data_IF_781855369136
#
_entry.id   IF_781855369136
#
_cell.length_a   1.000
_cell.length_b   1.000
_cell.length_c   1.000
_cell.angle_alpha   90.00
_cell.angle_beta   90.00
_cell.angle_gamma   90.00
#
_symmetry.space_group_name_H-M   'P 1'
#
loop_
_entity.id
_entity.type
_entity.pdbx_description
1 polymer ?
#
# COMPACT_ATOMS: atom_id res chain seq x y z
N UNK A 1 32.84 -15.52 13.12
CA UNK A 1 32.45 -14.87 14.56
C UNK A 1 31.93 -13.91 14.44
N UNK A 2 30.61 -13.88 15.50
CA UNK A 2 29.11 -12.85 15.77
C UNK A 2 28.18 -13.16 14.97
N UNK A 3 27.18 -14.35 15.16
CA UNK A 3 25.78 -14.13 14.82
C UNK A 3 25.10 -14.50 15.83
N UNK A 4 24.73 -13.71 16.92
CA UNK A 4 24.30 -13.92 18.03
C UNK A 4 23.81 -12.49 18.35
N UNK A 5 22.51 -12.08 18.16
CA UNK A 5 21.55 -11.01 18.96
C UNK A 5 20.90 -10.34 17.77
N UNK A 6 19.79 -11.01 16.58
CA UNK A 6 19.45 -9.70 15.88
C UNK A 6 17.76 -10.61 15.49
N UNK A 7 17.18 -10.05 15.75
CA UNK A 7 15.75 -10.55 15.48
C UNK A 7 15.50 -11.09 13.78
N UNK A 8 14.23 -11.30 14.11
CA UNK A 8 13.64 -12.12 12.69
C UNK A 8 14.24 -10.70 11.69
N UNK A 9 14.76 -10.67 10.23
CA UNK A 9 14.72 -9.67 9.47
C UNK A 9 13.60 -9.30 8.77
N UNK A 10 13.33 -7.67 8.75
CA UNK A 10 12.45 -7.26 8.04
C UNK A 10 12.07 -7.52 6.48
N UNK A 11 10.72 -8.20 6.80
CA UNK A 11 10.49 -8.43 4.97
C UNK A 11 10.02 -7.60 4.49
N UNK A 12 10.29 -6.98 3.03
CA UNK A 12 9.74 -5.80 2.87
C UNK A 12 9.73 -6.73 1.06
N UNK A 13 8.40 -6.85 0.48
CA UNK A 13 8.12 -7.02 -1.01
C UNK A 13 8.52 -5.78 -1.55
N UNK A 14 8.74 -5.65 -2.87
CA UNK A 14 9.36 -4.95 -3.73
C UNK A 14 8.87 -4.97 -4.99
N UNK A 15 7.81 -4.64 -5.22
CA UNK A 15 7.14 -4.39 -6.69
C UNK A 15 7.44 -3.47 -7.76
N UNK A 16 8.22 -4.01 -8.76
CA UNK A 16 8.35 -2.99 -10.19
C UNK A 16 6.92 -2.70 -10.76
N UNK A 17 6.82 -1.58 -11.35
CA UNK A 17 5.97 -1.18 -12.45
C UNK A 17 5.87 -0.31 -13.05
N UNK A 18 5.80 0.11 -14.01
CA UNK A 18 5.48 0.95 -15.46
C UNK A 18 4.97 2.33 -14.17
N UNK A 19 5.41 3.22 -13.77
CA UNK A 19 6.70 3.69 -13.57
C UNK A 19 7.09 4.04 -12.04
N UNK A 20 6.51 3.23 -11.32
CA UNK A 20 6.85 3.38 -9.94
C UNK A 20 7.17 2.07 -8.97
N UNK A 21 7.59 2.43 -7.44
CA UNK A 21 7.64 0.92 -6.91
C UNK A 21 7.13 0.89 -5.90
N UNK A 22 6.89 -0.15 -5.44
CA UNK A 22 5.61 -0.30 -4.48
C UNK A 22 6.59 -1.07 -3.54
N UNK A 23 6.21 -0.48 -1.94
CA UNK A 23 6.46 -1.38 -1.05
C UNK A 23 5.29 -1.88 0.03
N UNK A 24 5.25 -3.05 0.44
CA UNK A 24 4.85 -4.01 1.01
C UNK A 24 5.29 -4.57 2.58
N UNK A 25 4.66 -4.25 3.23
CA UNK A 25 5.76 -4.99 5.24
C UNK A 25 4.43 -6.13 4.95
N UNK A 26 4.60 -7.36 5.16
CA UNK A 26 3.68 -8.28 4.88
C UNK A 26 2.98 -8.37 6.58
N UNK A 27 3.77 -8.26 7.91
CA UNK A 27 3.53 -8.46 9.00
C UNK A 27 2.73 -7.16 9.70
N UNK A 28 2.82 -6.04 9.05
CA UNK A 28 2.07 -4.59 9.36
C UNK A 28 0.56 -4.61 8.48
N UNK A 29 0.79 -5.35 6.97
CA UNK A 29 -0.28 -4.61 6.72
C UNK A 29 0.20 -3.40 5.63
N UNK A 30 1.32 -2.60 5.75
CA UNK A 30 1.10 -1.71 5.07
C UNK A 30 1.42 -1.63 3.44
N UNK A 31 1.21 -0.76 2.95
CA UNK A 31 1.62 -0.36 1.62
C UNK A 31 2.46 0.80 1.26
N UNK A 32 3.10 0.92 0.51
CA UNK A 32 4.17 2.35 0.44
C UNK A 32 4.35 2.43 -0.60
N UNK A 33 4.60 3.67 -1.76
CA UNK A 33 5.40 4.51 -2.44
C UNK A 33 6.70 4.77 -2.06
N UNK A 34 7.64 4.46 -0.89
CA UNK A 34 8.64 4.83 -0.40
C UNK A 34 8.70 3.77 0.66
N UNK A 35 10.43 3.50 0.76
CA UNK A 35 10.67 2.28 1.53
C UNK A 35 11.15 2.66 2.76
N UNK A 36 10.39 2.56 4.09
CA UNK A 36 10.73 2.45 5.23
C UNK A 36 11.66 1.52 5.65
N UNK A 37 12.59 1.73 6.83
CA UNK A 37 13.36 0.83 7.44
C UNK A 37 14.36 1.46 8.63
N UNK A 38 13.96 0.78 10.23
CA UNK A 38 14.28 1.41 11.11
C UNK A 38 16.23 0.81 10.83
N UNK A 39 16.85 1.89 11.52
CA UNK A 39 18.20 1.89 10.80
C UNK A 39 19.31 0.39 12.26
N UNK A 40 19.96 0.32 12.08
CA UNK A 40 20.72 -1.07 12.47
C UNK A 40 19.78 -2.58 12.70
N UNK A 41 18.71 -3.12 11.77
CA UNK A 41 17.24 -3.85 11.66
C UNK A 41 17.90 -4.45 10.35
N UNK A 42 17.99 -6.01 10.21
CA UNK A 42 18.25 -6.72 9.18
C UNK A 42 17.09 -6.70 8.38
N UNK A 43 17.34 -6.09 6.89
CA UNK A 43 15.97 -5.99 6.05
C UNK A 43 16.02 -7.40 5.09
N UNK A 44 15.35 -7.86 4.91
CA UNK A 44 15.25 -8.71 3.76
C UNK A 44 14.29 -8.17 2.69
N UNK A 45 14.40 -7.88 1.48
CA UNK A 45 13.67 -7.79 -0.17
C UNK A 45 13.46 -9.23 -0.30
N UNK A 46 12.10 -9.20 -1.23
CA UNK A 46 11.61 -9.62 -2.18
C UNK A 46 11.35 -9.13 -3.43
N UNK A 47 11.93 -9.21 -4.05
CA UNK A 47 12.08 -8.59 -5.44
C UNK A 47 11.43 -9.07 -6.41
N UNK A 48 10.20 -8.49 -7.18
CA UNK A 48 9.29 -8.69 -8.61
C UNK A 48 9.01 -7.77 -9.24
N UNK A 49 8.87 -7.82 -10.29
CA UNK A 49 7.81 -6.75 -11.42
C UNK A 49 6.71 -7.90 -11.59
N UNK A 50 5.51 -6.75 -11.75
CA UNK A 50 4.10 -6.79 -11.91
C UNK A 50 4.31 -6.47 -13.70
N UNK A 51 5.04 -6.23 -14.59
CA UNK A 51 5.27 -5.83 -16.07
C UNK A 51 5.72 -6.39 -17.14
N UNK A 52 6.93 -5.46 -16.96
CA UNK A 52 8.07 -5.47 -17.86
C UNK A 52 9.59 -5.23 -16.69
N UNK A 53 10.66 -6.22 -17.50
CA UNK A 53 11.93 -5.31 -16.63
C UNK A 53 11.96 -4.62 -15.79
N UNK A 54 12.35 -4.60 -14.68
CA UNK A 54 13.15 -3.18 -14.21
C UNK A 54 14.56 -3.37 -13.47
N UNK A 55 15.39 -2.94 -12.83
CA UNK A 55 16.29 -2.98 -12.13
C UNK A 55 16.09 -2.23 -10.39
N UNK A 56 16.10 -2.14 -9.92
CA UNK A 56 16.02 -1.90 -8.15
C UNK A 56 17.78 -1.67 -8.00
N UNK A 57 17.54 -0.34 -7.69
CA UNK A 57 18.84 0.25 -7.36
C UNK A 57 19.25 1.32 -6.26
N UNK A 58 19.98 1.12 -5.21
CA UNK A 58 20.27 1.86 -3.95
C UNK A 58 21.71 2.18 -4.51
N UNK A 59 21.83 3.60 -5.03
CA UNK A 59 23.48 3.54 -4.83
C UNK A 59 24.33 3.70 -3.57
N UNK A 60 23.76 4.38 -2.34
CA UNK A 60 24.86 4.93 -1.53
C UNK A 60 24.72 3.24 -0.96
N UNK A 61 23.95 2.26 -1.10
CA UNK A 61 24.25 0.78 -0.49
C UNK A 61 25.18 0.02 -1.56
N UNK A 62 25.17 0.67 -2.24
CA UNK A 62 25.90 -0.17 -3.98
C UNK A 62 25.41 -2.08 -4.06
N UNK A 63 23.50 -1.93 -3.63
CA UNK A 63 22.65 -2.56 -4.05
C UNK A 63 22.20 -2.80 -5.53
N UNK A 64 22.05 -3.26 -6.11
CA UNK A 64 21.56 -3.34 -7.67
C UNK A 64 20.80 -4.93 -8.03
N UNK A 65 19.52 -4.79 -8.18
CA UNK A 65 19.21 -5.95 -7.90
C UNK A 65 17.64 -6.01 -9.50
N UNK A 66 17.92 -6.86 -10.25
CA UNK A 66 16.65 -6.71 -11.24
C UNK A 66 15.35 -7.68 -10.81
N UNK A 67 14.30 -6.78 -11.09
CA UNK A 67 13.19 -7.04 -10.75
C UNK A 67 12.49 -7.87 -12.37
N UNK A 68 12.15 -9.18 -12.05
CA UNK A 68 11.93 -9.74 -13.35
C UNK A 68 9.78 -10.26 -13.09
N UNK A 69 9.32 -10.17 -13.88
CA UNK A 69 7.81 -10.69 -13.63
C UNK A 69 8.07 -12.31 -13.69
N UNK A 70 7.27 -12.99 -12.91
CA UNK A 70 7.08 -13.96 -12.88
C UNK A 70 8.38 -15.17 -11.89
N UNK A 71 9.10 -13.86 -11.76
CA UNK A 71 10.72 -14.31 -10.23
C UNK A 71 11.14 -13.76 -9.76
N UNK A 72 10.80 -13.76 -8.21
CA UNK A 72 11.18 -13.25 -7.16
C UNK A 72 12.37 -13.53 -7.21
N UNK A 73 13.54 -12.18 -7.16
CA UNK A 73 14.46 -12.17 -6.31
C UNK A 73 14.53 -11.80 -4.72
N UNK A 74 15.79 -11.96 -4.16
CA UNK A 74 15.95 -11.48 -2.58
C UNK A 74 17.62 -11.14 -2.65
N UNK A 75 17.09 -10.04 -1.70
CA UNK A 75 18.56 -9.63 -1.06
C UNK A 75 18.00 -9.09 -0.38
N UNK A 76 19.19 -9.52 0.88
CA UNK A 76 19.41 -8.49 2.38
C UNK A 76 20.69 -7.72 2.41
N UNK A 77 20.19 -6.31 3.30
CA UNK A 77 20.80 -5.73 3.93
C UNK A 77 20.91 -4.98 5.52
N UNK A 78 21.36 -4.28 6.13
CA UNK A 78 21.57 -3.50 7.36
C UNK A 78 21.73 -1.99 7.42
N UNK A 79 20.45 -1.54 7.59
CA UNK A 79 20.96 0.42 7.36
C UNK A 79 21.74 0.72 8.43
N UNK A 80 22.96 1.52 8.48
CA UNK A 80 23.61 1.93 9.29
C UNK A 80 23.38 3.11 9.85
N UNK A 81 22.87 4.05 9.23
CA UNK A 81 22.90 5.42 9.32
C UNK A 81 21.17 6.11 8.82
N UNK A 82 20.94 7.10 9.69
CA UNK A 82 19.14 7.30 9.42
C UNK A 82 19.77 8.51 8.14
N UNK A 83 18.64 8.65 6.97
CA UNK A 83 17.99 9.39 6.51
C UNK A 83 17.70 8.97 4.77
N UNK A 84 17.80 10.09 3.90
CA UNK A 84 17.01 9.87 2.49
C UNK A 84 17.97 9.21 1.86
N UNK A 85 17.76 8.55 1.19
CA UNK A 85 18.41 7.53 -0.04
C UNK A 85 17.77 7.94 -1.38
N UNK A 86 18.07 7.26 -2.77
CA UNK A 86 17.48 7.74 -3.65
C UNK A 86 17.29 5.68 -4.18
N UNK A 87 16.16 5.60 -4.50
CA UNK A 87 15.79 4.78 -5.17
C UNK A 87 15.70 5.20 -6.63
N UNK A 88 16.09 4.41 -7.29
CA UNK A 88 15.65 4.38 -9.27
C UNK A 88 15.85 3.41 -9.73
N UNK A 89 15.01 3.17 -10.99
CA UNK A 89 15.06 2.07 -11.96
C UNK A 89 16.36 2.17 -12.69
N UNK A 90 17.09 0.72 -13.34
CA UNK A 90 18.58 1.09 -13.93
C UNK A 90 18.55 0.22 -15.00
N UNK A 91 17.31 -0.07 -15.27
CA UNK A 91 17.00 -0.95 -16.81
C UNK A 91 16.35 -0.48 -17.40
N UNK A 92 16.30 -0.02 -18.80
CA UNK A 92 15.66 0.45 -19.39
C UNK A 92 13.73 0.12 -19.52
N UNK A 93 12.74 0.79 -18.77
CA UNK A 93 11.99 -0.31 -18.87
C UNK A 93 10.26 0.76 -19.35
N UNK A 94 10.45 1.70 -20.06
CA UNK A 94 9.54 2.35 -20.80
C UNK A 94 10.27 3.89 -20.94
N UNK A 95 9.53 4.52 -21.61
CA UNK A 95 9.51 6.15 -22.05
C UNK A 95 9.44 7.22 -20.48
N UNK A 96 9.22 6.49 -20.00
CA UNK A 96 9.00 7.27 -18.17
C UNK A 96 10.09 6.78 -17.55
N UNK A 97 11.38 5.91 -17.79
CA UNK A 97 12.00 5.34 -17.47
C UNK A 97 13.22 5.91 -16.63
N UNK A 98 13.46 7.19 -16.90
CA UNK A 98 14.20 8.67 -16.30
C UNK A 98 13.32 9.34 -15.06
N UNK A 99 12.11 9.08 -15.06
CA UNK A 99 10.88 9.35 -14.04
C UNK A 99 10.67 8.65 -12.78
N UNK A 100 11.19 7.42 -13.06
CA UNK A 100 11.02 5.77 -12.61
C UNK A 100 12.25 6.28 -10.79
N UNK A 101 11.51 6.84 -10.53
CA UNK A 101 12.59 7.12 -8.61
C UNK A 101 11.38 7.06 -7.26
N UNK A 102 12.09 6.67 -6.43
CA UNK A 102 11.59 7.21 -5.22
C UNK A 102 12.74 7.00 -3.79
N UNK A 103 12.70 6.89 -2.89
CA UNK A 103 13.35 6.91 -2.04
C UNK A 103 13.41 5.81 -1.00
N UNK A 104 14.60 5.48 0.01
CA UNK A 104 14.29 4.67 1.36
C UNK A 104 14.95 5.93 2.03
N UNK A 105 13.50 5.82 3.01
CA UNK A 105 13.69 6.44 4.74
C UNK A 105 14.54 5.77 5.27
N UNK A 106 15.44 5.91 5.98
CA UNK A 106 15.99 5.14 7.44
C UNK A 106 15.85 6.28 8.19
N UNK A 107 15.21 5.16 9.31
CA UNK A 107 14.39 6.36 10.45
C UNK A 107 15.01 5.32 11.99
N UNK A 108 14.76 5.58 12.95
CA UNK A 108 15.13 5.63 14.38
C UNK A 108 13.99 4.69 14.47
N UNK A 109 13.99 2.97 15.30
CA UNK A 109 13.02 2.16 15.32
C UNK A 109 12.10 3.01 15.89
N UNK A 110 12.20 3.85 16.75
CA UNK A 110 10.57 4.98 17.20
C UNK A 110 10.16 5.73 16.45
N UNK A 111 10.69 6.46 15.55
CA UNK A 111 9.92 6.63 13.89
C UNK A 111 9.48 5.74 13.36
N UNK A 112 10.15 4.92 13.00
CA UNK A 112 9.60 3.24 12.11
C UNK A 112 8.18 3.19 12.45
N UNK A 113 8.22 3.00 13.86
CA UNK A 113 7.11 2.23 14.63
C UNK A 113 6.08 3.50 14.56
N UNK A 114 6.35 4.60 14.49
CA UNK A 114 5.45 5.22 14.69
C UNK A 114 4.38 5.70 12.85
N UNK A 115 5.70 5.54 11.86
CA UNK A 115 5.00 5.57 10.41
C UNK A 115 4.09 4.33 10.52
N UNK A 116 4.44 3.25 11.33
CA UNK A 116 3.70 2.15 10.85
C UNK A 116 2.04 2.24 11.28
N UNK A 117 2.35 2.53 12.52
CA UNK A 117 0.58 3.05 13.21
C UNK A 117 0.01 3.76 12.37
N UNK A 118 0.65 5.00 12.06
CA UNK A 118 0.11 6.01 11.24
C UNK A 118 -0.36 5.21 9.86
N UNK A 119 0.02 4.33 9.17
CA UNK A 119 -0.55 3.62 8.14
C UNK A 119 -0.91 2.16 8.11
N UNK A 120 -1.10 1.84 8.99
CA UNK A 120 -1.96 0.93 9.36
C UNK A 120 -3.31 0.96 9.32
N UNK A 121 -3.64 2.33 10.53
CA UNK A 121 -5.02 2.71 10.07
C UNK A 121 -5.68 3.65 9.39
N UNK A 122 -4.83 4.16 8.46
CA UNK A 122 -5.36 4.74 7.28
C UNK A 122 -5.88 3.51 6.60
N UNK A 123 -5.08 2.54 6.21
CA UNK A 123 -5.29 1.09 5.46
C UNK A 123 -6.81 0.50 5.87
N UNK A 124 -6.74 0.38 7.10
CA UNK A 124 -8.18 -0.65 7.78
C UNK A 124 -9.27 0.51 7.44
N UNK A 125 -9.55 1.93 7.78
CA UNK A 125 -10.55 2.85 7.70
C UNK A 125 -10.89 3.08 5.88
N UNK A 126 -9.69 2.74 5.23
CA UNK A 126 -10.08 3.16 3.55
C UNK A 126 -10.42 2.09 2.89
N UNK A 127 -10.55 0.51 3.56
CA UNK A 127 -11.18 -0.50 3.01
C UNK A 127 -12.46 -0.77 3.72
N UNK A 128 -12.92 0.36 4.54
CA UNK A 128 -14.31 -0.11 5.57
C UNK A 128 -15.16 1.11 4.70
N UNK A 129 -14.84 2.44 4.17
CA UNK A 129 -15.34 2.88 3.31
C UNK A 129 -15.30 2.80 1.87
N UNK A 130 -14.19 1.97 1.16
CA UNK A 130 -14.25 1.88 -0.62
C UNK A 130 -14.36 0.56 -0.83
N UNK A 131 -15.97 -0.09 0.27
CA UNK A 131 -16.54 -1.33 -0.19
C UNK A 131 -17.73 -0.64 -1.50
N UNK A 132 -17.60 -0.91 -2.41
CA UNK A 132 -18.40 -0.50 -3.53
C UNK A 132 -19.77 -1.07 -3.23
N UNK A 133 -20.46 -0.29 -2.67
CA UNK A 133 -22.02 -0.86 -2.67
C UNK A 133 -22.97 -0.74 -3.43
N UNK A 134 -23.29 -2.11 -3.84
CA UNK A 134 -24.18 -2.35 -5.46
C UNK A 134 -25.55 -1.82 -4.69
N UNK A 135 -26.03 -0.86 -5.21
CA UNK A 135 -27.47 0.33 -4.46
C UNK A 135 -28.29 -0.80 -4.94
N UNK A 136 -28.25 -1.79 -6.47
CA UNK A 136 -29.79 -2.40 -6.39
C UNK A 136 -30.13 -3.42 -6.05
N UNK A 137 -29.29 -3.82 -4.73
CA UNK A 137 -29.49 -5.00 -3.81
C UNK A 137 -30.21 -4.25 -2.27
N UNK A 138 -30.36 -3.08 -2.13
CA UNK A 138 -30.36 -2.16 -0.70
C UNK A 138 -31.89 -1.59 -1.02
N UNK A 139 -32.21 -1.04 -0.39
CA UNK A 139 -33.30 -0.02 0.09
C UNK A 139 -33.32 1.27 -0.02
N UNK A 140 -34.04 2.02 -0.52
CA UNK A 140 -33.48 3.64 -0.98
C UNK A 140 -33.29 4.12 0.19
N UNK A 141 -33.95 3.59 1.56
CA UNK A 141 -33.99 4.40 3.11
C UNK A 141 -32.16 3.58 3.70
N UNK A 142 -31.69 2.49 3.17
CA UNK A 142 -30.67 1.78 3.82
C UNK A 142 -29.27 2.64 2.39
N UNK A 143 -30.11 2.96 1.28
CA UNK A 143 -28.92 3.86 0.45
C UNK A 143 -28.50 5.08 0.80
N UNK A 144 -29.64 5.65 1.65
CA UNK A 144 -29.93 7.33 1.91
C UNK A 144 -28.77 7.66 3.17
N UNK A 145 -29.06 6.62 3.91
CA UNK A 145 -28.33 6.38 5.47
C UNK A 145 -27.23 7.27 5.53
N UNK A 146 -26.01 6.86 5.08
CA UNK A 146 -25.19 7.70 5.17
C UNK A 146 -24.93 8.96 4.70
N UNK A 147 -25.69 9.46 3.92
CA UNK A 147 -25.93 11.19 3.81
C UNK A 147 -27.18 11.85 4.34
N UNK A 148 -27.72 11.32 4.80
CA UNK A 148 -29.42 11.80 5.77
C UNK A 148 -28.69 12.71 6.85
N UNK A 149 -27.47 12.32 7.33
CA UNK A 149 -26.85 12.87 8.54
C UNK A 149 -26.35 14.05 8.18
N UNK A 150 -25.82 14.29 6.90
CA UNK A 150 -25.09 15.74 6.12
C UNK A 150 -26.22 16.85 5.70
N UNK A 151 -27.02 15.81 5.25
CA UNK A 151 -28.58 16.94 4.84
C UNK A 151 -29.36 17.37 5.89
N UNK A 152 -29.33 16.78 6.88
CA UNK A 152 -30.06 17.16 8.19
C UNK A 152 -31.59 16.46 8.27
N UNK A 153 -31.55 15.18 7.57
CA UNK A 153 -32.36 14.12 7.58
C UNK A 153 -32.86 13.64 8.65
N UNK A 154 -33.47 13.29 9.39
CA UNK A 154 -34.02 12.62 10.79
C UNK A 154 -33.91 11.13 9.94
N UNK A 155 -33.74 10.23 11.25
CA UNK A 155 -33.74 8.40 10.84
C UNK A 155 -35.32 8.18 10.72
N UNK A 156 -36.27 8.69 11.18
CA UNK A 156 -37.85 8.63 11.14
C UNK A 156 -38.07 8.80 9.36
N UNK A 157 -37.66 10.03 9.11
CA UNK A 157 -37.71 10.46 7.67
C UNK A 157 -37.48 9.22 6.59
N UNK A 158 -35.95 9.07 6.89
CA UNK A 158 -35.60 7.71 5.78
C UNK A 158 -36.57 6.52 6.30
N UNK A 159 -37.17 5.96 7.29
CA UNK A 159 -38.01 4.80 7.19
C UNK A 159 -39.24 4.95 6.35
N UNK A 160 -39.77 6.24 6.27
CA UNK A 160 -40.76 6.84 5.85
C UNK A 160 -40.58 6.38 3.99
N UNK A 161 -39.31 6.21 3.50
CA UNK A 161 -38.85 6.58 2.33
C UNK A 161 -39.32 4.41 1.28
N UNK A 162 -39.39 3.75 2.24
CA UNK A 162 -39.61 2.27 2.20
C UNK A 162 -41.02 2.06 2.06
N UNK A 163 -41.65 3.15 2.14
CA UNK A 163 -43.27 2.67 1.99
C UNK A 163 -43.67 3.51 0.68
N UNK A 164 -42.95 4.11 -0.51
CA UNK A 164 -43.65 4.51 -1.93
C UNK A 164 -42.88 4.22 -3.16
N UNK A 165 -43.06 2.84 -3.33
CA UNK A 165 -43.07 2.22 -4.41
C UNK A 165 -43.84 0.55 -4.33
N UNK A 166 -45.26 1.22 -4.32
CA UNK A 166 -46.00 0.29 -5.22
C UNK A 166 -45.92 0.54 -6.50
N UNK A 167 -44.98 -0.29 -7.40
CA UNK A 167 -45.23 -0.05 -9.24
C UNK A 167 -46.47 -1.25 -9.42
N UNK A 168 -47.24 -0.98 -9.97
CA UNK A 168 -48.69 -1.63 -10.53
C UNK A 168 -47.92 -2.54 -11.41
N UNK A 169 -47.84 -3.82 -11.18
CA UNK A 169 -47.13 -4.92 -12.19
C UNK A 169 -48.68 -4.46 -13.29
N UNK A 170 -47.73 -4.40 -14.56
CA UNK A 170 -48.80 -4.20 -15.55
C UNK A 170 -48.76 -5.44 -16.50
N UNK A 171 -50.04 -6.43 -15.85
CA UNK A 171 -50.55 -7.41 -16.85
C UNK A 171 -50.60 -7.81 -18.10
N UNK A 172 -49.78 -8.21 -18.94
CA UNK A 172 -49.86 -8.40 -20.30
C UNK A 172 -50.38 -7.50 -21.59
#
# INVERSE_FOLDING_TARGET
>A
PGQEGQGEPLEVNVAGMQYAWIFTYPETGVMSGEMHVPVGQPVKLNIEANDVIHAFWLPEFRIKQDAIPGRTSQLGFTATRVGDYPIICAELCGSYHGGMKTRLIVETPEEYQAWVQENQFASADTMEKAVAVNPTTMSEGEFLAPYASEMGIDSQTLQHLDHSHHHPEIIK
#
